data_IF_438403331839
#
_entry.id   IF_438403331839
#
_cell.length_a   1.000
_cell.length_b   1.000
_cell.length_c   1.000
_cell.angle_alpha   90.00
_cell.angle_beta   90.00
_cell.angle_gamma   90.00
#
_symmetry.space_group_name_H-M   'P 1'
#
loop_
_entity.id
_entity.type
_entity.pdbx_description
1 polymer ?
#
# COMPACT_ATOMS: atom_id res chain seq x y z
N UNK A 1 26.34 41.17 35.19
CA UNK A 1 25.06 40.24 34.61
C UNK A 1 25.54 38.86 33.73
N UNK A 2 26.05 37.48 33.87
CA UNK A 2 26.17 36.59 32.96
C UNK A 2 25.11 36.20 32.68
N UNK A 3 25.20 36.37 31.07
CA UNK A 3 24.04 34.99 30.51
C UNK A 3 24.93 34.28 29.60
N UNK A 4 24.90 32.99 30.01
CA UNK A 4 25.03 31.22 29.91
C UNK A 4 24.36 31.03 28.57
N UNK A 5 24.95 30.94 27.38
CA UNK A 5 24.68 30.31 26.37
C UNK A 5 24.64 28.82 26.88
N UNK A 6 23.64 28.09 26.51
CA UNK A 6 23.78 26.95 26.74
C UNK A 6 23.73 26.26 24.92
N UNK A 7 25.46 25.76 24.73
CA UNK A 7 25.47 25.39 23.39
C UNK A 7 25.19 23.69 23.52
N UNK A 8 23.88 23.35 22.64
CA UNK A 8 23.89 22.01 21.79
C UNK A 8 24.84 21.24 21.44
N UNK A 9 26.04 20.75 21.83
CA UNK A 9 26.15 19.79 21.17
C UNK A 9 25.78 18.69 19.93
N UNK A 10 25.65 18.98 18.94
CA UNK A 10 24.86 17.72 18.25
C UNK A 10 26.00 16.27 17.82
N UNK A 11 25.66 15.67 18.14
CA UNK A 11 26.56 14.37 18.30
C UNK A 11 26.48 14.01 16.43
N UNK A 12 27.52 14.32 15.73
CA UNK A 12 27.59 13.60 14.84
C UNK A 12 28.18 12.30 14.54
N UNK A 13 27.27 10.88 14.50
CA UNK A 13 28.12 9.71 14.19
C UNK A 13 28.67 9.73 13.04
N UNK A 14 29.70 9.82 12.88
CA UNK A 14 30.86 9.36 11.92
C UNK A 14 29.96 8.00 11.38
N UNK A 15 29.53 7.80 10.54
CA UNK A 15 29.54 6.66 9.49
C UNK A 15 30.99 5.90 9.22
N UNK A 16 32.18 5.80 9.96
CA UNK A 16 33.39 5.04 9.50
C UNK A 16 32.76 4.27 8.10
N UNK A 17 32.84 4.59 7.08
CA UNK A 17 33.31 3.76 5.81
C UNK A 17 34.53 2.80 5.89
N UNK A 18 34.06 1.90 5.96
CA UNK A 18 35.26 0.62 5.95
C UNK A 18 35.55 0.26 4.55
N UNK A 19 36.22 1.14 3.96
CA UNK A 19 36.99 0.75 2.71
C UNK A 19 37.75 -0.40 2.22
N UNK A 20 36.86 -1.41 1.77
CA UNK A 20 37.17 -2.82 1.69
C UNK A 20 38.38 -3.12 1.33
N UNK A 21 39.63 -2.77 0.54
CA UNK A 21 40.37 -3.13 -0.83
C UNK A 21 39.98 -4.65 -1.32
N UNK A 22 39.17 -4.60 -2.77
CA UNK A 22 39.11 -5.60 -3.75
C UNK A 22 40.07 -6.61 -3.37
N UNK A 23 39.78 -7.45 -2.42
CA UNK A 23 40.62 -8.95 -2.24
C UNK A 23 39.79 -9.65 -3.08
N UNK A 24 40.70 -10.55 -4.50
CA UNK A 24 39.98 -11.59 -5.02
C UNK A 24 39.60 -12.35 -4.35
N UNK A 25 38.44 -12.90 -4.84
CA UNK A 25 37.90 -14.03 -3.67
C UNK A 25 38.85 -15.30 -4.04
N UNK A 26 39.46 -15.68 -2.97
CA UNK A 26 40.18 -17.12 -2.64
C UNK A 26 38.74 -18.09 -2.95
N UNK A 27 39.17 -19.43 -3.61
CA UNK A 27 38.50 -20.48 -3.56
C UNK A 27 37.63 -20.76 -2.71
N UNK A 28 36.23 -20.35 -1.88
CA UNK A 28 35.64 -21.06 -0.83
C UNK A 28 34.90 -19.85 -0.11
N UNK A 29 34.87 -18.26 -0.40
CA UNK A 29 33.70 -17.74 0.24
C UNK A 29 32.53 -17.31 -0.70
N UNK A 30 31.73 -18.09 -0.28
CA UNK A 30 30.16 -17.77 -0.79
C UNK A 30 30.01 -15.75 -0.80
N UNK A 31 29.38 -15.78 -2.29
CA UNK A 31 29.37 -14.46 -2.61
C UNK A 31 28.05 -13.77 -2.10
N UNK A 32 27.91 -12.25 -1.18
CA UNK A 32 26.94 -12.21 -0.35
C UNK A 32 25.90 -11.47 -1.51
N UNK A 33 24.74 -11.81 -1.33
CA UNK A 33 23.61 -10.82 -1.98
C UNK A 33 22.77 -10.21 -0.92
N UNK A 34 23.01 -8.70 -1.01
CA UNK A 34 22.52 -8.04 -0.09
C UNK A 34 20.98 -7.74 -0.57
N UNK A 35 20.12 -7.82 0.62
CA UNK A 35 18.53 -7.12 0.36
C UNK A 35 18.64 -6.17 1.38
N UNK A 36 18.21 -4.85 1.05
CA UNK A 36 17.54 -4.14 1.56
C UNK A 36 16.13 -4.03 1.98
N UNK A 37 15.25 -3.53 2.84
CA UNK A 37 14.30 -3.65 3.92
C UNK A 37 13.45 -2.93 4.86
N UNK A 38 12.37 -2.11 5.03
CA UNK A 38 12.05 -1.73 6.25
C UNK A 38 12.07 -2.29 7.57
N UNK A 39 11.80 -1.43 8.44
CA UNK A 39 11.57 -1.98 10.10
C UNK A 39 11.15 -3.09 9.77
N UNK A 40 9.34 -3.43 9.35
CA UNK A 40 8.64 -4.34 9.87
C UNK A 40 9.06 -5.45 8.95
N UNK A 41 9.93 -5.47 7.90
CA UNK A 41 10.08 -6.86 6.74
C UNK A 41 11.43 -7.41 7.01
N UNK A 42 12.41 -6.10 7.17
CA UNK A 42 14.22 -6.67 7.66
C UNK A 42 14.56 -7.81 8.84
N UNK A 43 14.17 -7.60 9.98
CA UNK A 43 13.62 -8.29 10.98
C UNK A 43 13.24 -9.92 10.48
N UNK A 44 11.88 -9.68 9.74
CA UNK A 44 11.25 -10.93 9.47
C UNK A 44 11.56 -11.62 8.24
N UNK A 45 12.85 -10.86 7.49
CA UNK A 45 13.31 -11.56 6.01
C UNK A 45 14.29 -12.21 6.82
N UNK A 46 15.48 -11.48 7.39
CA UNK A 46 16.44 -12.10 8.19
C UNK A 46 16.30 -13.47 8.79
N UNK A 47 15.20 -13.76 10.15
CA UNK A 47 14.47 -14.68 10.53
C UNK A 47 14.53 -15.77 9.36
N UNK A 48 13.23 -15.34 8.59
CA UNK A 48 13.32 -16.95 7.46
C UNK A 48 14.04 -17.33 6.55
N UNK A 49 14.98 -16.20 6.17
CA UNK A 49 15.88 -16.66 5.02
C UNK A 49 17.57 -17.54 6.03
N UNK A 50 17.45 -16.96 6.59
CA UNK A 50 18.36 -17.64 7.87
C UNK A 50 18.13 -19.54 8.49
N UNK A 51 16.63 -19.30 8.46
CA UNK A 51 16.56 -20.57 9.37
C UNK A 51 16.40 -21.79 7.77
N UNK A 52 16.57 -21.50 6.85
CA UNK A 52 16.73 -22.47 5.68
C UNK A 52 18.21 -22.63 5.28
N UNK A 53 19.00 -21.35 5.07
CA UNK A 53 20.35 -21.32 4.90
C UNK A 53 20.66 -21.36 3.43
N UNK A 54 20.02 -22.10 2.73
CA UNK A 54 20.22 -22.55 1.18
C UNK A 54 19.40 -22.30 0.20
N UNK A 55 18.72 -20.71 0.25
CA UNK A 55 18.06 -20.31 -0.90
C UNK A 55 18.65 -20.35 -2.17
N UNK A 56 19.71 -20.21 -2.41
CA UNK A 56 20.53 -19.52 -3.40
C UNK A 56 21.83 -20.23 -3.49
N UNK A 57 22.34 -21.60 -4.14
CA UNK A 57 23.26 -22.60 -3.81
C UNK A 57 25.05 -21.23 -4.80
N UNK A 58 25.63 -21.28 -3.19
CA UNK A 58 26.92 -20.34 -3.94
C UNK A 58 26.89 -19.23 -3.02
N UNK A 59 25.69 -18.93 -2.67
CA UNK A 59 26.13 -17.35 -2.07
C UNK A 59 25.63 -17.38 -1.10
N UNK A 60 25.14 -16.28 0.04
CA UNK A 60 25.08 -15.78 1.45
C UNK A 60 24.14 -15.03 0.84
N UNK A 61 22.89 -14.40 1.71
CA UNK A 61 22.28 -13.59 2.16
C UNK A 61 22.01 -12.74 3.15
N UNK A 62 22.40 -11.43 2.92
CA UNK A 62 22.62 -10.61 4.15
C UNK A 62 21.47 -9.40 3.91
N UNK A 63 20.20 -9.45 5.11
CA UNK A 63 19.52 -8.04 4.85
C UNK A 63 19.59 -6.79 5.82
N UNK A 64 19.95 -6.06 5.07
CA UNK A 64 19.88 -4.89 5.45
C UNK A 64 18.50 -4.02 5.95
N UNK A 65 18.15 -3.74 7.32
CA UNK A 65 17.02 -2.99 7.54
C UNK A 65 17.36 -1.48 8.26
N UNK A 66 16.15 -0.92 7.54
CA UNK A 66 15.97 0.47 7.45
C UNK A 66 15.03 0.76 8.95
N UNK A 67 15.25 1.90 9.44
CA UNK A 67 14.44 2.74 10.13
C UNK A 67 13.04 2.81 10.44
N UNK A 68 12.83 3.06 9.14
CA UNK A 68 10.84 3.07 8.44
C UNK A 68 11.31 2.74 6.57
N UNK A 69 10.06 2.70 6.59
CA UNK A 69 9.89 2.71 4.88
C UNK A 69 10.43 3.88 3.93
N UNK A 70 10.31 4.78 4.68
CA UNK A 70 10.47 6.27 4.18
C UNK A 70 12.26 6.55 4.67
N UNK A 71 12.68 6.04 5.30
CA UNK A 71 14.37 5.95 5.37
C UNK A 71 14.93 5.07 4.37
N UNK A 72 14.01 3.80 4.43
CA UNK A 72 14.60 2.68 3.27
C UNK A 72 14.29 3.37 1.85
N UNK A 73 13.38 4.35 1.19
CA UNK A 73 13.28 4.97 0.12
C UNK A 73 14.01 6.31 -0.13
N UNK A 74 14.62 7.07 1.09
CA UNK A 74 15.45 7.86 1.12
C UNK A 74 17.00 7.46 0.87
N UNK A 75 17.16 6.18 1.48
CA UNK A 75 18.49 5.35 1.39
C UNK A 75 18.57 4.63 -0.62
N UNK A 76 17.45 4.50 -0.76
CA UNK A 76 17.75 4.26 -2.29
C UNK A 76 17.72 4.92 -3.23
N UNK A 77 17.06 6.01 -3.09
CA UNK A 77 17.33 7.09 -4.02
C UNK A 77 18.59 7.59 -4.01
N UNK A 78 19.23 7.55 -2.93
CA UNK A 78 21.04 8.01 -3.01
C UNK A 78 21.67 6.93 -2.67
N UNK A 79 21.21 5.97 -3.43
CA UNK A 79 22.61 4.76 -3.65
C UNK A 79 23.10 4.70 -4.66
N UNK A 80 24.67 4.03 -4.81
CA UNK A 80 25.41 4.04 -5.61
C UNK A 80 25.66 2.95 -5.99
N UNK A 81 27.13 2.67 -7.06
CA UNK A 81 27.09 1.50 -7.57
C UNK A 81 27.77 0.58 -6.41
N UNK A 82 28.49 1.37 -5.29
CA UNK A 82 29.17 0.79 -4.52
C UNK A 82 28.62 0.52 -2.99
N UNK A 83 27.37 1.59 -2.80
CA UNK A 83 26.75 1.37 -1.63
C UNK A 83 24.66 0.80 -2.01
N UNK A 84 24.94 0.37 -3.07
CA UNK A 84 23.54 -0.34 -3.29
C UNK A 84 22.91 -1.47 -2.96
N UNK A 85 21.83 -1.76 -2.76
CA UNK A 85 21.25 -3.26 -2.75
C UNK A 85 21.62 -3.73 -3.86
N UNK A 86 21.79 -5.39 -3.80
CA UNK A 86 21.15 -6.47 -5.14
C UNK A 86 19.47 -6.59 -5.39
N UNK A 87 18.95 -6.32 -4.12
CA UNK A 87 17.68 -6.17 -4.03
C UNK A 87 16.78 -5.35 -2.99
N UNK A 88 16.25 -4.80 -3.50
CA UNK A 88 15.22 -3.83 -2.74
C UNK A 88 13.76 -4.34 -2.39
N UNK A 89 13.14 -4.26 -1.23
CA UNK A 89 12.03 -4.89 -0.56
C UNK A 89 11.23 -3.97 -0.36
N UNK A 90 10.46 -2.94 -1.73
CA UNK A 90 9.68 -1.73 -1.56
C UNK A 90 8.19 -1.50 -2.08
N UNK A 91 7.83 -0.25 -2.31
CA UNK A 91 6.44 -0.35 -3.03
C UNK A 91 6.59 -0.26 -4.07
N UNK A 92 5.63 -0.91 -4.99
CA UNK A 92 5.62 -0.80 -6.30
C UNK A 92 5.45 0.17 -6.94
N UNK A 93 5.12 1.76 -6.66
CA UNK A 93 4.71 2.76 -6.67
C UNK A 93 6.93 3.39 -6.79
N UNK A 94 7.91 2.91 -6.73
CA UNK A 94 9.26 2.82 -6.59
C UNK A 94 9.52 2.96 -8.38
N UNK A 95 8.92 1.83 -9.13
CA UNK A 95 9.60 1.34 -9.91
C UNK A 95 9.38 2.21 -11.43
N UNK A 96 8.32 3.22 -11.29
CA UNK A 96 8.40 4.24 -12.43
C UNK A 96 9.94 5.35 -12.16
N UNK A 97 9.88 5.49 -11.36
CA UNK A 97 11.53 6.64 -10.81
C UNK A 97 12.26 5.42 -10.39
N UNK A 98 12.61 4.79 -10.26
CA UNK A 98 14.06 3.76 -10.22
C UNK A 98 14.02 2.99 -11.66
N UNK A 99 13.29 2.88 -12.37
CA UNK A 99 13.56 2.33 -13.48
C UNK A 99 14.23 3.67 -14.47
N UNK A 100 13.61 4.53 -14.25
CA UNK A 100 14.00 5.88 -15.00
C UNK A 100 15.22 6.10 -14.79
N UNK A 101 15.64 6.40 -13.45
CA UNK A 101 17.24 6.75 -12.93
C UNK A 101 17.88 5.83 -12.87
N UNK A 102 17.81 4.19 -13.71
CA UNK A 102 19.15 3.60 -14.14
C UNK A 102 19.15 2.64 -12.97
N UNK A 103 18.53 2.92 -11.79
CA UNK A 103 18.40 2.11 -10.59
C UNK A 103 17.65 0.57 -10.15
N UNK A 104 16.80 0.30 -11.44
CA UNK A 104 16.15 -0.70 -11.15
C UNK A 104 16.84 -1.76 -12.04
N UNK A 105 16.60 -2.85 -12.47
CA UNK A 105 17.11 -3.65 -13.91
C UNK A 105 15.98 -4.44 -13.95
N UNK A 106 15.44 -4.99 -15.31
CA UNK A 106 14.52 -5.92 -15.77
C UNK A 106 14.88 -6.61 -15.29
N UNK A 107 13.25 -7.77 -15.18
CA UNK A 107 13.80 -9.31 -14.85
C UNK A 107 12.99 -9.90 -15.83
N UNK A 108 12.83 -11.37 -16.43
CA UNK A 108 12.59 -12.32 -16.72
C UNK A 108 11.79 -13.26 -15.97
N UNK A 109 10.82 -13.26 -15.47
CA UNK A 109 10.14 -14.73 -15.02
C UNK A 109 9.06 -15.65 -15.92
N UNK A 110 9.93 -17.13 -15.89
CA UNK A 110 9.06 -17.70 -16.83
C UNK A 110 7.26 -18.02 -16.79
N UNK A 111 6.72 -18.52 -17.50
CA UNK A 111 5.48 -18.59 -17.63
C UNK A 111 4.53 -19.04 -16.64
N UNK A 112 5.41 -20.41 -15.71
CA UNK A 112 5.05 -20.90 -14.97
C UNK A 112 5.16 -20.26 -13.55
N UNK A 113 6.11 -19.29 -13.55
CA UNK A 113 5.92 -18.53 -12.26
C UNK A 113 5.14 -17.51 -11.77
N UNK A 114 4.88 -16.81 -13.81
CA UNK A 114 4.05 -15.74 -13.62
C UNK A 114 2.21 -16.91 -13.28
N UNK A 115 2.00 -17.70 -13.72
CA UNK A 115 0.89 -18.54 -13.24
C UNK A 115 0.66 -18.32 -11.85
N UNK A 116 1.60 -18.37 -11.36
CA UNK A 116 1.41 -18.26 -9.39
C UNK A 116 0.63 -17.30 -8.80
N UNK A 117 0.59 -16.30 -9.85
CA UNK A 117 0.36 -14.44 -9.29
C UNK A 117 -0.85 -14.55 -9.81
N UNK A 118 -1.61 -12.98 -9.18
CA UNK A 118 -2.22 -12.40 -9.74
C UNK A 118 -1.87 -11.95 -11.16
N UNK A 119 -2.50 -11.46 -12.72
CA UNK A 119 -1.99 -10.95 -13.31
C UNK A 119 -1.72 -9.48 -13.31
N UNK A 120 -2.51 -8.92 -12.57
CA UNK A 120 -2.98 -7.56 -12.21
C UNK A 120 -1.48 -7.01 -11.05
N UNK A 121 -0.75 -7.89 -10.26
CA UNK A 121 0.06 -7.39 -9.66
C UNK A 121 1.64 -7.50 -10.15
N UNK A 122 1.46 -8.01 -11.32
CA UNK A 122 2.34 -7.48 -12.13
C UNK A 122 2.43 -6.04 -12.99
N UNK A 123 1.26 -5.94 -13.32
CA UNK A 123 1.42 -4.35 -13.71
C UNK A 123 1.71 -3.26 -12.48
N UNK A 124 1.72 -3.64 -11.39
CA UNK A 124 2.15 -2.36 -10.33
C UNK A 124 3.72 -2.45 -10.64
N UNK A 125 4.05 -3.76 -10.92
CA UNK A 125 6.06 -4.15 -11.39
C UNK A 125 5.97 -3.40 -12.12
N UNK A 126 5.54 -3.24 -12.88
CA UNK A 126 5.96 -2.85 -14.62
C UNK A 126 6.10 -1.46 -15.02
N UNK A 127 7.35 -1.01 -15.48
CA UNK A 127 7.40 0.05 -16.58
C UNK A 127 7.83 0.00 -17.69
N UNK A 128 7.02 0.93 -18.59
CA UNK A 128 7.50 0.76 -20.44
C UNK A 128 7.32 -0.67 -20.74
N UNK A 129 6.16 -1.72 -20.49
CA UNK A 129 6.20 -3.07 -20.89
C UNK A 129 7.27 -3.89 -20.22
N UNK A 130 8.15 -3.65 -19.44
CA UNK A 130 9.09 -4.42 -18.58
C UNK A 130 8.77 -4.43 -16.96
N UNK A 131 9.17 -5.71 -16.51
CA UNK A 131 9.09 -6.28 -15.18
C UNK A 131 10.26 -6.05 -14.50
N UNK A 132 9.86 -5.35 -13.14
CA UNK A 132 11.33 -5.16 -12.35
C UNK A 132 11.44 -6.06 -11.62
N UNK A 133 10.46 -6.36 -10.63
CA UNK A 133 10.55 -7.38 -9.87
C UNK A 133 9.26 -8.42 -9.56
N UNK A 134 9.19 -9.16 -8.50
CA UNK A 134 8.50 -10.20 -7.86
C UNK A 134 7.36 -9.58 -6.99
N UNK A 135 6.37 -9.74 -6.52
CA UNK A 135 5.30 -9.45 -5.92
C UNK A 135 5.39 -10.42 -4.62
N UNK A 136 5.72 -9.30 -3.68
CA UNK A 136 5.86 -10.28 -2.19
C UNK A 136 5.14 -10.48 -1.09
N UNK A 137 4.24 -9.67 -1.22
CA UNK A 137 2.93 -9.56 -0.10
C UNK A 137 1.94 -8.39 -0.79
N UNK A 138 0.68 -8.58 -0.43
CA UNK A 138 -0.23 -7.60 -1.08
C UNK A 138 -0.90 -6.93 0.19
N UNK A 139 -0.78 -4.76 -0.67
CA UNK A 139 -0.90 -4.60 0.48
C UNK A 139 -2.39 -3.85 0.54
N UNK A 140 -3.07 -3.58 1.20
CA UNK A 140 -5.12 -3.18 0.70
C UNK A 140 -4.99 -2.56 2.21
N UNK A 141 -6.34 -1.87 2.31
CA UNK A 141 -7.00 -1.73 3.09
C UNK A 141 -8.43 -2.87 3.02
N UNK A 142 -9.25 -2.83 4.60
CA UNK A 142 -10.64 -3.32 4.35
C UNK A 142 -11.25 -2.52 5.54
N UNK A 143 -12.79 -2.82 5.40
CA UNK A 143 -13.55 -2.13 6.22
C UNK A 143 -14.00 -2.90 7.35
N UNK A 144 -13.76 -2.96 8.41
CA UNK A 144 -14.35 -3.38 9.51
C UNK A 144 -15.21 -2.99 10.08
N UNK A 145 -16.06 -3.77 10.81
CA UNK A 145 -17.29 -3.36 11.49
C UNK A 145 -17.63 -3.91 13.08
N UNK A 146 -17.87 -3.38 14.20
CA UNK A 146 -17.71 -3.21 15.25
C UNK A 146 -18.95 -4.03 15.81
N UNK A 147 -19.30 -5.57 15.92
CA UNK A 147 -20.35 -6.21 16.18
C UNK A 147 -20.85 -6.26 17.48
N UNK A 148 -20.09 -4.91 18.82
CA UNK A 148 -20.97 -4.93 19.61
C UNK A 148 -22.19 -3.21 19.69
N UNK A 149 -21.61 -2.93 18.37
CA UNK A 149 -22.49 -1.56 17.62
C UNK A 149 -23.77 -1.84 16.88
N UNK A 150 -23.08 -2.54 15.70
CA UNK A 150 -23.53 -3.36 14.31
C UNK A 150 -23.90 -4.71 14.34
N UNK A 151 -25.25 -5.30 14.46
CA UNK A 151 -25.18 -7.00 14.99
C UNK A 151 -24.97 -7.51 13.02
N UNK A 152 -25.07 -7.01 12.02
CA UNK A 152 -24.78 -7.33 10.84
C UNK A 152 -24.24 -6.65 10.00
N UNK A 153 -22.96 -7.08 8.74
CA UNK A 153 -22.40 -6.22 7.73
C UNK A 153 -23.58 -5.99 6.64
N UNK A 154 -23.28 -4.38 6.84
CA UNK A 154 -23.62 -3.39 6.00
C UNK A 154 -24.15 -3.68 4.60
N UNK A 155 -25.07 -3.57 3.93
CA UNK A 155 -25.57 -4.02 2.35
C UNK A 155 -24.88 -2.86 1.76
N UNK A 156 -25.40 -1.72 2.15
CA UNK A 156 -25.11 -0.26 1.15
C UNK A 156 -24.67 0.48 1.84
N UNK A 157 -23.59 1.73 1.31
CA UNK A 157 -23.54 2.99 1.96
C UNK A 157 -24.52 3.65 2.93
N UNK A 158 -25.63 3.88 1.98
CA UNK A 158 -27.04 4.56 2.79
C UNK A 158 -27.20 3.57 4.13
N UNK A 159 -27.00 2.43 4.64
CA UNK A 159 -27.37 1.76 5.63
C UNK A 159 -26.48 2.34 6.59
N UNK A 160 -25.09 2.29 6.23
CA UNK A 160 -24.27 2.35 7.47
C UNK A 160 -24.15 3.84 8.12
N UNK A 161 -24.94 4.86 7.21
CA UNK A 161 -25.43 6.21 7.82
C UNK A 161 -26.47 6.31 8.08
N UNK A 162 -27.74 4.71 8.29
CA UNK A 162 -28.31 5.27 9.02
C UNK A 162 -28.39 4.35 10.29
N UNK A 163 -27.55 3.49 9.99
CA UNK A 163 -26.93 3.13 11.76
C UNK A 163 -26.24 3.54 12.52
N UNK A 164 -25.19 4.77 12.12
CA UNK A 164 -24.70 5.62 12.50
C UNK A 164 -25.74 6.50 13.14
N UNK A 165 -26.81 7.25 12.24
CA UNK A 165 -27.58 8.29 12.61
C UNK A 165 -28.42 7.37 13.93
N UNK A 166 -28.80 6.38 13.76
CA UNK A 166 -29.80 5.60 14.90
C UNK A 166 -28.61 5.37 16.25
N UNK A 167 -27.72 5.26 16.32
CA UNK A 167 -26.56 4.74 17.04
C UNK A 167 -25.89 5.95 17.85
N UNK A 168 -26.21 7.16 16.94
CA UNK A 168 -25.04 8.56 17.45
C UNK A 168 -25.67 9.00 18.87
N UNK A 169 -26.69 9.23 19.49
CA UNK A 169 -26.87 10.08 20.27
C UNK A 169 -27.15 9.26 21.41
N UNK A 170 -27.38 7.78 21.16
CA UNK A 170 -27.78 6.36 22.46
C UNK A 170 -26.13 6.25 22.96
N UNK A 171 -25.43 5.94 22.11
CA UNK A 171 -23.84 5.31 22.24
C UNK A 171 -22.73 6.69 22.04
N UNK A 172 -22.91 7.56 21.90
CA UNK A 172 -22.12 8.97 22.15
C UNK A 172 -20.81 8.34 20.86
N UNK A 173 -21.57 8.38 20.15
CA UNK A 173 -20.65 8.19 18.83
C UNK A 173 -19.97 9.16 18.19
N UNK A 174 -18.53 9.15 17.78
CA UNK A 174 -17.64 10.08 17.69
C UNK A 174 -17.99 10.19 15.76
N UNK A 175 -17.70 9.30 15.34
CA UNK A 175 -18.09 9.29 14.05
C UNK A 175 -18.56 7.88 13.45
N UNK A 176 -19.21 8.06 12.01
CA UNK A 176 -19.99 6.62 11.56
C UNK A 176 -18.57 5.59 11.07
N UNK A 177 -17.95 6.32 9.83
CA UNK A 177 -16.89 5.68 9.61
C UNK A 177 -15.66 6.52 9.39
N UNK A 178 -14.06 5.42 10.12
CA UNK A 178 -13.18 6.44 9.68
C UNK A 178 -11.77 5.58 9.18
N UNK A 179 -10.69 6.40 9.15
CA UNK A 179 -9.99 5.77 8.14
C UNK A 179 -8.25 5.68 8.97
N UNK A 180 -8.19 4.37 9.76
CA UNK A 180 -7.21 4.08 10.30
C UNK A 180 -6.15 3.87 9.27
N UNK A 181 -6.11 3.06 8.21
CA UNK A 181 -5.02 2.55 7.43
C UNK A 181 -5.04 3.36 5.89
N UNK A 182 -3.72 3.68 5.61
CA UNK A 182 -3.49 4.63 4.65
C UNK A 182 -3.74 6.07 4.42
N UNK A 183 -4.50 6.20 5.47
CA UNK A 183 -5.01 7.91 5.90
C UNK A 183 -5.53 8.29 4.63
N UNK A 184 -5.93 9.53 4.67
CA UNK A 184 -7.11 10.20 3.87
C UNK A 184 -7.05 10.55 1.79
N UNK A 185 -5.88 9.85 1.83
CA UNK A 185 -5.80 9.60 0.40
C UNK A 185 -5.85 8.33 -0.05
N UNK A 186 -4.72 7.39 0.26
CA UNK A 186 -4.92 5.80 -0.11
C UNK A 186 -5.92 4.87 0.53
N UNK A 187 -6.38 5.20 1.51
CA UNK A 187 -7.40 4.38 2.66
C UNK A 187 -8.83 4.90 2.51
N UNK A 188 -8.64 6.09 2.02
CA UNK A 188 -10.08 6.75 1.82
C UNK A 188 -10.23 7.52 0.38
N UNK A 189 -9.70 6.16 -0.87
CA UNK A 189 -10.15 5.91 -1.96
C UNK A 189 -10.98 4.88 -1.98
N UNK A 190 -11.20 3.99 -0.81
CA UNK A 190 -12.60 3.11 -1.25
C UNK A 190 -13.44 3.71 -0.51
N UNK A 191 -14.11 5.01 -0.23
CA UNK A 191 -14.68 5.87 0.50
C UNK A 191 -15.47 6.61 -1.48
N UNK A 192 -14.03 7.49 -1.46
CA UNK A 192 -14.60 8.01 -3.02
C UNK A 192 -14.95 7.36 -3.96
N UNK A 193 -14.70 5.93 -3.99
CA UNK A 193 -15.00 5.00 -5.23
C UNK A 193 -16.70 4.38 -4.59
N UNK A 194 -16.60 4.04 -3.38
CA UNK A 194 -17.93 3.91 -3.07
C UNK A 194 -19.44 4.98 -3.22
N UNK A 195 -18.73 5.94 -3.18
CA UNK A 195 -19.19 6.95 -3.62
C UNK A 195 -19.62 7.56 -5.25
N UNK A 196 -18.74 6.67 -6.12
CA UNK A 196 -18.78 7.16 -7.40
C UNK A 196 -17.76 7.76 -8.21
N UNK A 197 -16.50 7.76 -7.23
CA UNK A 197 -15.48 8.46 -7.79
C UNK A 197 -14.30 7.44 -7.57
N UNK A 198 -13.92 7.06 -8.67
CA UNK A 198 -12.50 6.38 -9.16
C UNK A 198 -11.50 7.10 -9.84
N UNK A 199 -10.25 7.13 -9.19
CA UNK A 199 -8.93 7.44 -9.26
C UNK A 199 -8.75 7.53 -11.04
N UNK A 200 -9.11 6.61 -11.66
CA UNK A 200 -8.83 5.68 -12.62
C UNK A 200 -10.00 4.95 -12.98
N UNK A 201 -10.13 4.58 -14.62
CA UNK A 201 -11.17 3.10 -14.70
C UNK A 201 -10.23 2.36 -15.48
N UNK A 202 -10.45 0.71 -15.40
CA UNK A 202 -10.48 0.05 -16.48
C UNK A 202 -11.70 -0.64 -17.18
N UNK A 203 -11.33 -0.84 -18.12
CA UNK A 203 -12.32 -1.69 -18.97
C UNK A 203 -12.70 -3.36 -18.75
N UNK A 204 -13.62 -3.84 -19.27
CA UNK A 204 -13.43 -5.43 -19.40
C UNK A 204 -12.39 -6.15 -19.29
N UNK A 205 -11.55 -5.85 -19.99
CA UNK A 205 -10.13 -6.57 -20.54
C UNK A 205 -8.95 -6.06 -19.68
N UNK A 206 -9.13 -5.33 -18.85
CA UNK A 206 -8.31 -4.74 -17.90
C UNK A 206 -7.14 -3.65 -18.17
N UNK A 207 -7.50 -3.03 -19.62
CA UNK A 207 -7.14 -1.79 -19.67
C UNK A 207 -7.69 -0.47 -18.84
N UNK A 208 -6.85 0.29 -19.51
CA UNK A 208 -6.85 1.83 -18.76
C UNK A 208 -7.85 2.40 -19.80
N UNK A 209 -8.79 2.80 -19.64
CA UNK A 209 -9.60 3.53 -20.09
C UNK A 209 -9.14 5.61 -19.80
N UNK A 210 -8.51 6.06 -20.89
CA UNK A 210 -7.95 6.93 -20.86
C UNK A 210 -9.03 8.21 -21.75
N UNK A 211 -9.35 9.76 -20.82
CA UNK A 211 -9.88 10.96 -21.30
C UNK A 211 -11.33 10.92 -20.48
N UNK A 212 -11.14 9.40 -19.68
CA UNK A 212 -12.85 9.45 -18.65
C UNK A 212 -11.98 10.04 -17.34
N UNK A 213 -13.19 10.88 -16.33
CA UNK A 213 -13.18 10.98 -15.22
C UNK A 213 -14.53 10.63 -14.76
N UNK A 214 -14.57 10.05 -13.51
CA UNK A 214 -15.96 10.07 -12.83
C UNK A 214 -16.90 11.07 -12.81
N UNK A 215 -18.08 10.55 -12.63
CA UNK A 215 -19.25 11.66 -13.00
C UNK A 215 -19.59 12.30 -11.89
N UNK A 216 -19.14 13.92 -11.75
CA UNK A 216 -18.62 14.74 -10.65
C UNK A 216 -19.94 15.11 -10.21
N UNK A 217 -21.07 15.04 -10.69
CA UNK A 217 -22.63 15.67 -10.82
C UNK A 217 -22.86 14.50 -9.20
N UNK A 218 -22.96 12.67 -10.20
CA UNK A 218 -23.28 12.00 -9.20
C UNK A 218 -22.80 11.79 -8.24
N UNK A 219 -21.22 11.75 -7.89
CA UNK A 219 -20.62 11.49 -7.15
C UNK A 219 -20.51 12.73 -5.85
N UNK A 220 -20.23 14.42 -6.39
CA UNK A 220 -21.06 15.61 -5.46
C UNK A 220 -22.67 15.10 -5.12
N UNK A 221 -23.27 14.66 -5.34
CA UNK A 221 -24.66 14.57 -5.16
C UNK A 221 -24.38 13.30 -3.97
N UNK A 222 -24.06 12.44 -4.04
CA UNK A 222 -23.65 11.28 -3.17
C UNK A 222 -23.55 11.52 -1.75
N UNK A 223 -22.02 12.58 -1.82
CA UNK A 223 -21.42 13.23 -1.03
C UNK A 223 -22.10 13.80 -0.28
N UNK A 224 -23.55 14.71 -0.60
CA UNK A 224 -24.23 15.83 -0.65
C UNK A 224 -25.52 14.40 0.16
N UNK A 225 -25.45 13.61 0.17
CA UNK A 225 -27.15 12.88 0.51
C UNK A 225 -26.55 11.94 1.66
N UNK A 226 -24.76 11.63 1.42
CA UNK A 226 -24.86 10.60 2.76
C UNK A 226 -23.90 11.12 3.47
N UNK A 227 -23.02 12.38 3.77
CA UNK A 227 -21.95 13.18 4.11
C UNK A 227 -22.57 14.53 4.37
N UNK A 228 -23.40 14.65 4.08
CA UNK A 228 -23.88 16.60 4.88
C UNK A 228 -25.50 16.29 5.50
N UNK A 229 -25.03 17.60 6.06
CA UNK A 229 -26.89 18.06 6.47
C UNK A 229 -26.68 19.62 6.30
N UNK A 230 -27.39 19.80 5.03
CA UNK A 230 -27.11 21.30 4.11
C UNK A 230 -25.65 21.29 3.65
N UNK A 231 -24.95 22.46 4.49
CA UNK A 231 -23.30 23.06 3.94
C UNK A 231 -22.49 22.34 4.84
N UNK A 232 -23.29 21.83 6.01
CA UNK A 232 -22.43 20.96 6.96
C UNK A 232 -22.02 19.38 6.84
N UNK A 233 -21.11 18.84 7.75
CA UNK A 233 -20.85 17.97 7.59
C UNK A 233 -21.99 17.43 8.72
N UNK A 234 -22.11 15.98 8.04
CA UNK A 234 -23.43 15.10 9.18
C UNK A 234 -22.18 14.43 10.33
N UNK A 235 -21.12 14.52 9.97
CA UNK A 235 -20.09 13.83 11.08
C UNK A 235 -19.70 12.33 11.18
N UNK A 236 -20.55 11.42 9.78
CA UNK A 236 -20.77 9.77 9.98
C UNK A 236 -18.89 9.93 9.17
N UNK A 237 -18.64 10.98 8.13
CA UNK A 237 -17.24 10.81 7.86
C UNK A 237 -16.06 11.76 8.10
N UNK A 238 -15.44 11.71 9.29
CA UNK A 238 -14.45 13.01 8.84
C UNK A 238 -13.58 13.00 7.86
N UNK A 239 -12.82 14.30 7.88
CA UNK A 239 -12.05 14.75 6.70
C UNK A 239 -10.98 14.78 6.89
N UNK A 240 -10.32 14.60 8.38
CA UNK A 240 -9.33 14.62 8.93
C UNK A 240 -8.95 12.73 9.21
N UNK A 241 -8.10 12.72 10.03
CA UNK A 241 -7.93 11.58 10.78
C UNK A 241 -7.82 12.01 12.43
N UNK A 242 -9.00 10.97 13.11
CA UNK A 242 -9.28 11.69 14.28
C UNK A 242 -8.78 10.40 15.18
N UNK A 243 -7.64 9.78 14.90
CA UNK A 243 -7.22 8.83 16.22
C UNK A 243 -8.35 7.72 15.51
N UNK A 244 -8.67 7.42 14.82
CA UNK A 244 -9.30 6.05 14.38
C UNK A 244 -9.35 5.00 14.86
N UNK A 245 -7.95 4.58 14.61
CA UNK A 245 -8.13 3.12 15.88
C UNK A 245 -8.47 3.00 17.08
N UNK A 246 -8.34 3.89 17.66
CA UNK A 246 -8.03 3.97 19.08
C UNK A 246 -9.97 4.55 19.23
N UNK A 247 -10.46 4.78 18.49
CA UNK A 247 -11.77 5.45 18.57
C UNK A 247 -12.74 3.77 18.16
N UNK A 248 -12.09 3.38 17.25
CA UNK A 248 -13.21 2.40 16.83
C UNK A 248 -12.91 1.29 18.33
N UNK A 249 -11.67 0.97 18.63
CA UNK A 249 -11.50 0.03 19.83
C UNK A 249 -12.12 0.48 21.23
N UNK A 250 -12.40 1.82 21.27
CA UNK A 250 -13.20 2.40 21.97
C UNK A 250 -14.77 2.04 22.11
N UNK A 251 -14.76 1.85 20.84
CA UNK A 251 -16.32 1.68 20.76
C UNK A 251 -17.40 2.99 20.21
N UNK A 252 -16.49 3.83 20.21
CA UNK A 252 -16.73 5.10 19.56
C UNK A 252 -17.31 5.71 18.22
N UNK A 253 -16.83 4.16 17.47
CA UNK A 253 -16.81 4.52 15.50
C UNK A 253 -17.24 3.13 15.41
N UNK A 254 -18.27 3.06 14.63
CA UNK A 254 -19.14 1.36 14.19
C UNK A 254 -18.33 0.91 12.70
N UNK A 255 -17.91 1.32 12.26
CA UNK A 255 -17.24 1.05 10.67
C UNK A 255 -15.59 1.78 10.67
N UNK A 256 -14.83 0.91 10.46
CA UNK A 256 -13.16 1.56 10.90
C UNK A 256 -12.64 0.57 9.36
N UNK A 257 -11.86 1.61 8.17
CA UNK A 257 -11.46 1.37 6.92
C UNK A 257 -9.72 0.69 7.82
N UNK A 258 -9.11 -0.34 8.18
CA UNK A 258 -7.97 -0.50 8.67
C UNK A 258 -7.14 -1.52 7.52
N UNK A 259 -5.63 -1.16 7.59
CA UNK A 259 -4.64 -1.46 6.58
C UNK A 259 -4.49 -3.16 6.97
N UNK A 260 -3.76 -3.48 6.33
CA UNK A 260 -3.48 -5.52 6.55
C UNK A 260 -2.14 -5.04 6.85
N UNK A 261 -1.56 -4.39 7.52
CA UNK A 261 -0.68 -4.47 8.59
C UNK A 261 -0.47 -3.93 10.15
N UNK A 262 -2.55 -3.60 9.87
CA UNK A 262 -2.64 -3.17 11.85
C UNK A 262 -3.32 -4.21 12.56
N UNK A 263 -4.31 -5.40 11.41
CA UNK A 263 -5.47 -6.31 12.01
C UNK A 263 -4.86 -7.23 13.46
N UNK A 264 -3.61 -7.15 13.54
CA UNK A 264 -3.13 -7.87 14.70
C UNK A 264 -3.70 -7.21 15.85
N UNK A 265 -3.53 -5.45 16.33
CA UNK A 265 -3.68 -5.16 17.00
C UNK A 265 -5.13 -5.48 17.56
N UNK A 266 -5.63 -5.36 16.27
CA UNK A 266 -7.44 -5.43 16.81
C UNK A 266 -7.91 -6.86 17.08
N UNK A 267 -6.94 -7.90 16.74
CA UNK A 267 -7.45 -9.16 17.43
C UNK A 267 -6.61 -8.90 19.04
N UNK A 268 -5.63 -8.67 18.98
CA UNK A 268 -4.97 -8.51 20.26
C UNK A 268 -6.35 -8.24 21.61
N UNK A 269 -7.19 -7.16 20.95
CA UNK A 269 -7.69 -6.56 21.74
C UNK A 269 -9.62 -7.23 21.78
N UNK A 270 -9.59 -8.36 21.08
CA UNK A 270 -10.77 -9.27 21.09
C UNK A 270 -11.71 -8.98 19.87
N UNK A 271 -11.52 -7.96 19.07
CA UNK A 271 -11.69 -7.79 17.93
C UNK A 271 -11.91 -8.76 17.22
N UNK A 272 -12.84 -9.55 16.21
CA UNK A 272 -13.33 -10.33 15.08
C UNK A 272 -12.89 -9.28 13.68
N UNK A 273 -12.18 -10.30 13.23
CA UNK A 273 -11.85 -9.70 11.95
C UNK A 273 -13.15 -10.00 10.56
N UNK A 274 -14.35 -9.76 10.62
CA UNK A 274 -14.74 -9.53 9.86
C UNK A 274 -15.30 -8.39 8.51
N UNK A 275 -13.83 -8.72 7.81
CA UNK A 275 -12.95 -8.03 6.62
C UNK A 275 -14.17 -7.88 5.67
N UNK A 276 -14.55 -6.57 4.94
CA UNK A 276 -15.15 -6.30 3.54
C UNK A 276 -14.83 -5.35 3.06
N UNK A 277 -15.15 -5.07 1.63
CA UNK A 277 -14.72 -3.78 0.91
C UNK A 277 -15.68 -2.94 1.29
N UNK A 278 -15.68 -1.60 1.52
CA UNK A 278 -16.54 -0.43 2.01
C UNK A 278 -18.12 -0.58 0.84
N UNK A 279 -18.93 -0.82 1.40
CA UNK A 279 -20.17 -0.80 0.72
C UNK A 279 -20.56 0.34 -0.19
N UNK A 280 -21.09 0.21 -2.03
CA UNK A 280 -21.15 1.23 -2.69
C UNK A 280 -22.81 1.80 -2.14
N UNK A 281 -23.10 2.74 -2.63
CA UNK A 281 -24.08 3.41 -2.69
C UNK A 281 -25.60 2.44 -3.14
N UNK A 282 -25.08 1.25 -4.47
CA UNK A 282 -25.82 0.33 -4.38
C UNK A 282 -25.68 -1.13 -3.92
N UNK A 283 -26.74 -2.04 -3.16
CA UNK A 283 -26.14 -2.91 -2.92
C UNK A 283 -25.11 -4.00 -3.47
N UNK A 284 -24.70 -5.26 -3.64
CA UNK A 284 -23.37 -5.45 -4.48
C UNK A 284 -22.15 -5.13 -5.10
N UNK A 285 -22.44 -3.66 -4.86
CA UNK A 285 -21.49 -2.90 -5.66
C UNK A 285 -20.75 -2.10 -4.39
N UNK A 286 -19.26 -1.71 -4.24
CA UNK A 286 -18.04 -1.66 -3.53
C UNK A 286 -16.99 -0.86 -3.76
N UNK A 287 -16.62 -0.01 -3.25
CA UNK A 287 -16.23 0.85 -2.92
C UNK A 287 -14.45 0.39 -3.54
N UNK A 288 -13.82 0.54 -4.58
CA UNK A 288 -12.68 0.38 -4.86
C UNK A 288 -11.37 0.24 -4.01
N UNK A 289 -10.46 -0.42 -3.67
CA UNK A 289 -9.25 0.24 -2.92
C UNK A 289 -8.43 -0.10 -3.50
N UNK A 290 -7.04 0.53 -2.82
CA UNK A 290 -5.86 0.25 -3.73
C UNK A 290 -5.38 -1.14 -3.28
N UNK A 291 -5.19 -1.98 -4.47
CA UNK A 291 -4.71 -3.13 -4.29
C UNK A 291 -2.85 -3.25 -4.49
N UNK A 292 -2.35 -2.46 -4.13
CA UNK A 292 -0.75 -2.86 -4.09
C UNK A 292 -0.09 -3.87 -3.91
N UNK A 293 1.19 -3.85 -4.41
CA UNK A 293 1.92 -5.23 -3.97
C UNK A 293 3.33 -4.23 -3.58
N UNK A 294 4.06 -5.32 -2.13
CA UNK A 294 5.48 -4.76 -2.52
C UNK A 294 6.26 -5.59 -3.00
N UNK A 295 6.90 -4.99 -3.95
CA UNK A 295 7.87 -6.15 -4.97
C UNK A 295 9.28 -5.96 -4.11
N UNK A 296 9.95 -7.60 -4.17
CA UNK A 296 11.26 -7.69 -4.31
C UNK A 296 11.99 -7.62 -5.91
N UNK A 297 12.48 -6.22 -5.77
CA UNK A 297 12.77 -5.33 -6.88
C UNK A 297 14.30 -5.39 -7.36
N UNK A 298 14.64 -6.19 -8.30
CA UNK A 298 15.94 -6.29 -8.89
C UNK A 298 16.54 -4.93 -9.01
N UNK A 299 17.89 -4.62 -8.35
CA UNK A 299 18.82 -3.17 -9.32
C UNK A 299 19.93 -3.28 -10.07
N UNK A 300 20.38 -2.60 -10.59
CA UNK A 300 21.36 -2.48 -11.71
C UNK A 300 22.65 -2.79 -10.91
N UNK A 301 22.88 -2.78 -9.36
CA UNK A 301 23.89 -2.53 -8.80
C UNK A 301 24.51 -3.87 -8.09
N UNK A 302 23.15 -5.20 -8.55
CA UNK A 302 23.65 -6.34 -8.69
C UNK A 302 24.44 -6.93 -9.68
N UNK A 303 24.27 -6.28 -10.75
CA UNK A 303 25.25 -6.77 -12.26
C UNK A 303 26.96 -5.93 -11.43
N UNK A 304 26.48 -4.67 -10.91
CA UNK A 304 27.89 -3.72 -10.00
C UNK A 304 28.43 -5.04 -9.35
N UNK A 305 28.24 -5.42 -8.74
CA UNK A 305 28.59 -6.50 -7.45
C UNK A 305 28.95 -7.74 -8.09
N UNK A 306 28.62 -8.31 -9.41
CA UNK A 306 29.03 -9.51 -9.85
C UNK A 306 27.89 -10.96 -9.07
N UNK A 307 26.80 -10.28 -8.36
CA UNK A 307 25.83 -10.81 -7.92
C UNK A 307 24.45 -11.41 -8.49
N UNK A 308 24.36 -10.75 -9.88
CA UNK A 308 23.41 -10.61 -10.65
C UNK A 308 22.31 -12.08 -10.55
N UNK A 309 23.25 -13.02 -10.50
CA UNK A 309 22.40 -14.26 -11.39
C UNK A 309 22.27 -15.09 -9.92
N UNK A 310 22.53 -14.94 -8.76
CA UNK A 310 22.46 -15.03 -7.51
C UNK A 310 21.10 -14.09 -6.83
N UNK A 311 20.94 -13.20 -7.42
CA UNK A 311 20.28 -12.30 -7.23
C UNK A 311 18.55 -12.60 -8.07
N UNK A 312 18.77 -12.82 -8.65
CA UNK A 312 17.57 -13.19 -9.81
C UNK A 312 17.33 -14.56 -9.00
N UNK A 313 18.22 -15.61 -8.66
CA UNK A 313 17.95 -16.98 -7.60
C UNK A 313 16.84 -16.60 -7.12
N UNK A 314 17.61 -15.90 -6.12
CA UNK A 314 16.65 -15.37 -4.84
C UNK A 314 15.21 -14.96 -5.11
N UNK A 315 15.26 -14.32 -5.94
CA UNK A 315 14.07 -13.77 -6.76
C UNK A 315 13.05 -14.68 -7.12
N UNK A 316 13.53 -15.79 -7.66
CA UNK A 316 12.80 -16.84 -8.15
C UNK A 316 12.45 -17.77 -7.08
N UNK A 317 14.03 -18.45 -6.26
CA UNK A 317 13.36 -19.61 -5.49
C UNK A 317 12.87 -19.34 -4.12
N UNK A 318 12.86 -17.80 -3.62
CA UNK A 318 12.28 -17.20 -1.91
C UNK A 318 11.26 -16.53 -2.67
N UNK A 319 11.17 -15.30 -3.14
CA UNK A 319 10.15 -14.34 -3.35
C UNK A 319 9.18 -14.82 -4.06
N UNK A 320 9.48 -15.36 -5.22
CA UNK A 320 8.38 -16.02 -6.22
C UNK A 320 8.03 -17.42 -5.83
N UNK A 321 8.50 -18.16 -4.76
CA UNK A 321 7.82 -19.87 -4.19
C UNK A 321 6.85 -19.50 -3.14
N UNK A 322 6.49 -20.47 -3.21
CA UNK A 322 4.78 -21.04 -2.08
C UNK A 322 5.52 -21.11 -1.06
N UNK A 323 6.64 -21.90 -0.77
CA UNK A 323 7.52 -22.22 0.72
C UNK A 323 7.97 -20.48 1.27
N UNK A 324 8.72 -19.39 0.43
CA UNK A 324 9.47 -18.91 0.76
C UNK A 324 8.40 -17.79 1.34
N UNK A 325 7.40 -17.34 0.21
CA UNK A 325 5.92 -16.66 0.92
C UNK A 325 5.36 -16.90 2.05
N UNK A 326 5.08 -18.25 2.40
CA UNK A 326 4.39 -18.48 3.33
C UNK A 326 5.37 -18.71 4.83
N UNK A 327 6.99 -18.75 4.63
CA UNK A 327 7.68 -18.51 5.72
C UNK A 327 7.44 -17.22 5.99
N UNK A 328 7.82 -16.51 4.93
CA UNK A 328 7.80 -15.00 5.38
C UNK A 328 6.76 -14.39 5.84
N UNK A 329 5.37 -14.95 5.53
CA UNK A 329 4.10 -14.51 5.91
C UNK A 329 3.68 -14.79 6.95
N UNK A 330 4.20 -15.59 7.64
CA UNK A 330 3.73 -16.31 8.69
C UNK A 330 4.40 -15.24 9.97
N UNK A 331 5.67 -14.54 9.53
CA UNK A 331 6.12 -13.49 10.19
C UNK A 331 5.49 -12.40 10.41
N UNK A 332 5.62 -11.96 9.02
CA UNK A 332 5.05 -10.36 8.60
C UNK A 332 3.48 -9.91 8.64
N UNK A 333 3.06 -11.34 9.09
CA UNK A 333 1.07 -11.10 9.08
C UNK A 333 0.39 -10.41 8.06
N UNK A 334 1.51 -10.47 6.64
CA UNK A 334 0.38 -10.05 5.47
C UNK A 334 -0.03 -11.09 4.18
N UNK A 335 -0.97 -10.88 4.05
CA UNK A 335 -1.25 -11.55 2.57
C UNK A 335 -0.27 -11.99 1.90
N UNK A 336 -0.07 -13.21 1.04
CA UNK A 336 0.88 -13.67 0.72
C UNK A 336 0.49 -13.02 -0.99
N UNK A 337 1.33 -12.65 -1.71
CA UNK A 337 1.02 -12.34 -3.35
C UNK A 337 1.12 -13.67 -3.80
N UNK A 338 1.35 -14.65 -3.42
CA UNK A 338 1.71 -16.15 -4.65
C UNK A 338 0.44 -16.73 -4.30
N UNK A 339 -0.50 -17.26 -5.31
CA UNK A 339 -1.67 -17.93 -4.84
C UNK A 339 -1.47 -19.18 -4.34
N UNK A 340 -0.50 -20.01 -4.39
CA UNK A 340 -0.72 -21.23 -3.68
C UNK A 340 -0.35 -20.92 -2.07
N UNK A 341 0.70 -19.75 -1.75
CA UNK A 341 0.53 -19.19 -0.12
C UNK A 341 -0.41 -18.23 0.19
N UNK A 342 -1.57 -18.00 -0.08
CA UNK A 342 -2.39 -17.50 -0.42
C UNK A 342 -3.56 -18.67 0.29
N UNK A 343 -3.70 -19.94 -0.23
CA UNK A 343 -3.89 -21.16 -0.21
C UNK A 343 -4.19 -21.61 1.18
N UNK A 344 -2.53 -21.35 1.50
CA UNK A 344 -2.08 -22.52 2.51
C UNK A 344 -3.12 -22.08 3.81
N UNK A 345 -3.06 -23.18 4.13
CA UNK A 345 -4.10 -23.82 5.68
C UNK A 345 -3.11 -22.57 6.88
N UNK A 346 -1.97 -22.75 6.80
CA UNK A 346 -1.10 -21.84 8.10
C UNK A 346 -1.59 -20.45 8.39
N UNK A 347 -1.52 -19.92 6.99
CA UNK A 347 -2.28 -18.35 6.82
C UNK A 347 -3.14 -17.83 7.69
N UNK A 348 -3.56 -17.05 7.72
CA UNK A 348 -4.36 -17.11 9.01
C UNK A 348 -5.84 -16.14 8.48
N UNK A 349 -7.11 -16.38 9.05
CA UNK A 349 -8.19 -15.93 8.66
C UNK A 349 -8.28 -14.58 8.05
N UNK A 350 -7.34 -13.30 8.74
CA UNK A 350 -7.40 -12.03 8.51
C UNK A 350 -6.29 -12.02 7.20
N UNK A 351 -5.71 -12.66 7.51
CA UNK A 351 -4.69 -12.44 5.85
C UNK A 351 -5.66 -12.96 4.79
N UNK A 352 -6.54 -14.09 4.87
CA UNK A 352 -7.42 -14.48 3.78
C UNK A 352 -8.27 -13.84 3.66
N UNK A 353 -9.35 -12.70 4.49
CA UNK A 353 -10.09 -12.07 4.66
C UNK A 353 -9.45 -10.54 3.86
N UNK A 354 -8.21 -10.10 4.14
CA UNK A 354 -7.87 -9.15 3.15
C UNK A 354 -7.81 -9.72 1.32
N UNK A 355 -6.67 -10.56 1.19
CA UNK A 355 -7.04 -11.13 0.11
C UNK A 355 -8.27 -10.95 -0.47
N UNK A 356 -9.22 -11.93 0.11
CA UNK A 356 -10.92 -12.03 -0.46
C UNK A 356 -11.07 -10.41 -0.71
N UNK A 357 -11.26 -9.24 0.12
CA UNK A 357 -11.87 -7.84 -0.08
C UNK A 357 -10.71 -6.90 -1.23
N UNK A 358 -9.68 -7.80 -1.41
CA UNK A 358 -8.74 -6.78 -2.56
C UNK A 358 -9.34 -7.75 -3.91
N UNK A 359 -9.52 -9.13 -4.07
CA UNK A 359 -10.68 -9.54 -5.00
C UNK A 359 -11.72 -9.17 -5.51
N UNK A 360 -12.56 -9.05 -4.42
CA UNK A 360 -13.75 -8.38 -4.89
C UNK A 360 -13.57 -6.45 -5.06
N UNK A 361 -12.60 -6.19 -4.77
CA UNK A 361 -12.75 -4.40 -5.09
C UNK A 361 -11.30 -4.28 -5.31
N UNK A 362 -10.48 -4.51 -5.35
CA UNK A 362 -9.08 -4.30 -5.33
C UNK A 362 -8.59 -3.79 -7.17
N UNK A 363 -8.18 -2.86 -7.16
CA UNK A 363 -7.44 -2.33 -8.03
C UNK A 363 -5.76 -1.85 -7.70
N UNK A 364 -5.17 -1.82 -9.20
CA UNK A 364 -4.20 -1.55 -9.26
C UNK A 364 -3.21 0.20 -8.58
N UNK A 365 -2.66 0.11 -8.02
CA UNK A 365 -1.93 1.23 -7.95
C UNK A 365 -1.26 1.61 -8.82
N UNK A 366 -1.69 2.55 -9.81
CA UNK A 366 -0.49 2.86 -10.91
C UNK A 366 -0.02 4.02 -10.86
N UNK A 367 1.24 3.92 -9.83
CA UNK A 367 2.06 5.27 -9.64
C UNK A 367 2.15 6.31 -10.09
N UNK A 368 2.02 6.20 -11.79
CA UNK A 368 2.41 6.91 -13.20
C UNK A 368 1.55 8.11 -12.75
N UNK A 369 0.16 7.50 -12.73
CA UNK A 369 -0.97 8.16 -12.28
C UNK A 369 -1.28 9.20 -11.08
N UNK A 370 -1.15 8.32 -10.15
CA UNK A 370 -1.53 8.97 -8.94
C UNK A 370 -0.41 10.17 -8.35
N UNK A 371 1.05 9.90 -9.09
CA UNK A 371 2.22 10.69 -8.46
C UNK A 371 2.25 11.94 -9.80
N UNK A 372 1.56 11.60 -10.60
CA UNK A 372 1.36 13.15 -11.68
C UNK A 372 0.94 13.99 -11.00
N UNK A 373 1.74 15.17 -11.67
CA UNK A 373 0.89 16.78 -11.22
C UNK A 373 0.66 17.40 -11.98
N UNK A 374 0.52 16.92 -13.38
CA UNK A 374 0.09 17.73 -14.71
C UNK A 374 -1.43 18.12 -15.09
N UNK A 375 -2.14 17.60 -13.81
CA UNK A 375 -3.92 18.13 -13.45
C UNK A 375 -3.78 19.23 -12.82
N UNK A 376 -2.60 20.20 -11.89
CA UNK A 376 -1.98 21.23 -10.90
C UNK A 376 -1.99 20.32 -9.69
N UNK A 377 -2.23 19.35 -9.14
CA UNK A 377 -2.20 18.43 -8.02
C UNK A 377 -2.11 16.88 -8.52
N UNK A 378 -1.07 16.65 -7.64
CA UNK A 378 -1.24 14.77 -7.78
C UNK A 378 -2.40 13.82 -7.02
N UNK A 379 -2.56 12.84 -7.14
CA UNK A 379 -3.51 12.33 -6.34
C UNK A 379 -3.61 12.48 -4.47
N UNK A 380 -2.28 12.33 -4.10
CA UNK A 380 -2.02 12.42 -2.51
C UNK A 380 -2.59 13.48 -1.77
N UNK A 381 -2.36 14.52 -2.73
CA UNK A 381 -2.42 16.14 -2.22
C UNK A 381 -3.95 16.46 -2.40
N UNK A 382 -4.50 16.17 -3.92
CA UNK A 382 -6.31 16.53 -3.77
C UNK A 382 -6.88 15.55 -3.56
N UNK A 383 -7.01 14.43 -3.36
CA UNK A 383 -7.77 13.52 -2.68
C UNK A 383 -8.10 14.41 -1.42
N UNK A 384 -6.77 14.16 -0.30
CA UNK A 384 -7.43 14.68 1.05
C UNK A 384 -8.24 16.50 0.74
N UNK A 385 -7.36 17.27 0.36
CA UNK A 385 -8.17 18.48 -0.12
C UNK A 385 -9.40 18.66 -0.47
N UNK A 386 -10.01 17.69 -1.01
CA UNK A 386 -11.44 17.66 -1.37
C UNK A 386 -12.23 17.45 -0.52
N UNK A 387 -11.78 16.43 0.56
CA UNK A 387 -12.89 16.38 1.78
C UNK A 387 -12.82 17.71 2.69
N UNK A 388 -11.40 18.15 2.74
CA UNK A 388 -11.40 19.46 3.65
C UNK A 388 -12.81 20.17 2.95
N UNK A 389 -12.37 20.70 1.62
CA UNK A 389 -13.21 21.74 0.71
C UNK A 389 -14.82 21.48 1.12
N UNK A 390 -15.15 20.30 1.38
CA UNK A 390 -16.01 20.20 1.01
C UNK A 390 -17.13 19.96 3.03
N UNK A 391 -16.39 19.26 3.48
CA UNK A 391 -16.48 18.75 4.75
C UNK A 391 -16.43 19.66 5.58
N UNK A 392 -15.15 20.48 5.71
CA UNK A 392 -14.51 21.29 6.65
C UNK A 392 -15.16 22.91 5.97
N UNK A 393 -14.51 23.21 5.24
CA UNK A 393 -14.86 24.67 4.67
C UNK A 393 -16.20 24.68 4.12
N UNK A 394 -17.20 23.91 3.74
CA UNK A 394 -18.67 23.98 3.38
C UNK A 394 -19.07 24.65 2.12
N UNK A 395 -18.23 23.59 0.89
CA UNK A 395 -17.87 24.09 -0.20
C UNK A 395 -18.49 23.08 -1.03
N UNK A 396 -19.29 23.94 -2.08
CA UNK A 396 -20.16 23.04 -3.02
C UNK A 396 -19.65 21.44 -3.77
N UNK A 397 -19.85 20.29 -2.72
CA UNK A 397 -19.45 19.20 -3.14
C UNK A 397 -19.62 19.05 -4.71
N UNK A 398 -20.58 19.16 -5.87
CA UNK A 398 -20.51 18.85 -7.02
C UNK A 398 -19.40 19.86 -7.90
N UNK A 399 -19.40 21.01 -7.51
CA UNK A 399 -18.57 21.78 -7.71
C UNK A 399 -16.78 21.52 -7.81
N UNK A 400 -16.38 21.10 -6.39
CA UNK A 400 -15.01 20.36 -6.02
C UNK A 400 -14.78 19.49 -6.49
N UNK A 401 -16.21 18.54 -6.73
CA UNK A 401 -16.01 17.14 -7.60
C UNK A 401 -15.56 17.28 -9.03
N UNK A 402 -16.08 18.54 -9.70
CA UNK A 402 -15.60 18.65 -10.87
C UNK A 402 -13.94 19.18 -10.88
N UNK A 403 -13.59 19.64 -10.10
CA UNK A 403 -12.32 19.93 -9.97
C UNK A 403 -11.57 18.81 -9.97
N UNK A 404 -11.50 17.99 -9.09
CA UNK A 404 -11.35 16.84 -8.87
C UNK A 404 -11.34 16.30 -9.93
N UNK A 405 -12.39 15.66 -10.82
CA UNK A 405 -12.72 14.63 -11.67
C UNK A 405 -11.48 15.36 -12.72
N UNK A 406 -11.32 16.79 -13.43
CA UNK A 406 -10.13 17.40 -13.84
C UNK A 406 -8.45 16.89 -13.91
N UNK A 407 -8.79 17.30 -12.57
CA UNK A 407 -7.18 16.76 -11.65
C UNK A 407 -6.70 15.63 -12.60
N UNK A 408 -7.77 14.59 -11.40
CA UNK A 408 -7.33 13.19 -11.97
C UNK A 408 -7.15 12.69 -13.84
N UNK A 409 -8.56 13.08 -14.32
CA UNK A 409 -8.23 12.77 -15.92
C UNK A 409 -7.05 13.08 -16.67
N UNK A 410 -6.34 14.44 -16.53
CA UNK A 410 -5.16 15.18 -16.59
C UNK A 410 -4.14 14.15 -16.31
N UNK A 411 -3.94 13.88 -15.14
CA UNK A 411 -3.05 12.63 -14.52
C UNK A 411 -2.83 11.27 -15.77
N UNK A 412 -3.87 11.06 -15.44
CA UNK A 412 -4.07 9.75 -16.19
C UNK A 412 -3.45 9.47 -17.34
N UNK A 413 -4.01 11.31 -18.51
CA UNK A 413 -3.54 10.97 -20.03
C UNK A 413 -1.78 11.41 -19.79
N UNK A 414 -1.44 12.02 -18.39
CA UNK A 414 0.35 12.09 -18.78
C UNK A 414 0.58 11.21 -18.58
N UNK A 415 0.20 10.04 -17.68
CA UNK A 415 0.79 8.73 -18.02
C UNK A 415 0.74 7.55 -18.38
N UNK A 416 -0.21 7.81 -20.40
CA UNK A 416 -0.35 7.05 -20.86
C UNK A 416 1.20 6.52 -21.50
N UNK A 417 1.97 6.97 -21.66
CA UNK A 417 3.18 6.34 -21.72
C UNK A 417 3.70 5.77 -21.04
N UNK A 418 3.29 5.46 -19.34
CA UNK A 418 4.57 4.87 -18.47
C UNK A 418 4.00 3.41 -18.06
N UNK A 419 2.89 2.71 -18.74
CA UNK A 419 2.46 1.76 -18.76
C UNK A 419 3.00 0.85 -19.46
#
# INVERSE_FOLDING_TARGET
MNKKRFGIAGVIAAFALAVSTLVAPTAGAATEIVVWADESRGPNLTKVIAAKGDWVSGYTVKVVTFSSFDALKDAFDKATDASGPDIVVGGNDWVPTGAKSGKLAPIALTAAVKARFNPTQFLDLTYKGKLYGVPVDINNVAMIYNTKLVSSAPKTFGEMVTNYKSLKASKGLKAGLCIAGGGMSWGAHSVFSALGADAYQFNSRGGVVYGRAFSATTFGQNVRKYLMDGKKSNGFFPATDTGCKDNFLAGTVPYAVIGNWEWADYVAKGFTMNLMPVPGVTEGNYGKMFGSVSGALLTTFAAKHGTEAGAKSLLTNFFASTDGQVRYQLLEKRPPAEKGAQADSSVSAAQRGFGSAASLAGIPQVGAFLNSNKGGANYWDSAPAYWTAVLIDGKDAVKEASKLASIWRVNVEAGKGDL
#
